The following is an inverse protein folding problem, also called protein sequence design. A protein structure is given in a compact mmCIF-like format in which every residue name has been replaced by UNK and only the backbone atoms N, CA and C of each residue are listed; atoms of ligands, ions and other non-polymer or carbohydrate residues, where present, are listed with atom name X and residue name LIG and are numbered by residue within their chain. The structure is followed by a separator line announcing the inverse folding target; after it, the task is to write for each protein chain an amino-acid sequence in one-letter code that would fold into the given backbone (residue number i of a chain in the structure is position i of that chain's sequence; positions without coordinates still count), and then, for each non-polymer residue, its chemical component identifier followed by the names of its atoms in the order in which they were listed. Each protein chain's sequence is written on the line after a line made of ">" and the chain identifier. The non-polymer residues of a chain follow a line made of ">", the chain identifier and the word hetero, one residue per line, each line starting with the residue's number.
data_IF_171087041532
#
_entry.id   IF_171087041532
#
_cell.length_a   1.000
_cell.length_b   1.000
_cell.length_c   1.000
_cell.angle_alpha   90.00
_cell.angle_beta   90.00
_cell.angle_gamma   90.00
#
_symmetry.space_group_name_H-M   'P 1'
#
loop_
_entity.id
_entity.type
_entity.pdbx_description
1 polymer ?
#
# COMPACT_ATOMS: atom_id res chain seq x y z
N UNK A 1 41.90 -29.85 -57.93
CA UNK A 1 41.96 -30.82 -56.86
C UNK A 1 42.33 -31.99 -56.90
N UNK A 2 42.48 -32.84 -55.37
CA UNK A 2 42.58 -34.43 -55.92
C UNK A 2 41.69 -34.70 -55.33
N UNK A 3 41.14 -36.30 -55.74
CA UNK A 3 40.56 -37.21 -55.65
C UNK A 3 39.79 -37.37 -54.13
N UNK A 4 40.05 -37.12 -53.02
CA UNK A 4 40.23 -37.40 -51.41
C UNK A 4 40.24 -35.53 -51.40
N UNK A 5 40.70 -34.69 -51.66
CA UNK A 5 40.27 -32.94 -51.18
C UNK A 5 38.64 -32.89 -52.08
N UNK A 6 38.27 -33.58 -53.16
CA UNK A 6 36.63 -33.10 -53.87
C UNK A 6 35.82 -34.02 -52.86
N UNK A 7 36.15 -34.99 -52.06
CA UNK A 7 35.41 -35.72 -51.56
C UNK A 7 35.14 -35.23 -49.68
N UNK A 8 36.28 -34.61 -49.36
CA UNK A 8 36.36 -33.94 -48.26
C UNK A 8 35.39 -32.58 -48.21
N UNK A 9 35.77 -31.93 -49.13
CA UNK A 9 34.58 -30.96 -49.72
C UNK A 9 33.48 -30.75 -49.75
N UNK A 10 32.95 -31.99 -50.65
CA UNK A 10 31.72 -32.42 -50.51
C UNK A 10 31.29 -32.88 -49.09
N UNK A 11 31.47 -34.19 -48.26
CA UNK A 11 31.56 -34.24 -46.97
C UNK A 11 31.04 -33.21 -46.17
N UNK A 12 31.96 -32.10 -46.52
CA UNK A 12 32.14 -30.47 -45.48
C UNK A 12 30.87 -29.66 -45.75
N UNK A 13 30.75 -29.42 -47.44
CA UNK A 13 29.89 -28.67 -47.71
C UNK A 13 27.99 -29.49 -47.87
N UNK A 14 28.07 -31.06 -47.25
CA UNK A 14 26.60 -31.81 -47.20
C UNK A 14 26.53 -31.46 -45.58
N UNK A 15 27.27 -31.53 -44.80
CA UNK A 15 27.15 -30.92 -43.02
C UNK A 15 26.96 -29.58 -43.32
N UNK A 16 27.46 -28.93 -43.92
CA UNK A 16 26.37 -27.20 -43.78
C UNK A 16 25.53 -27.25 -44.76
N UNK A 17 25.02 -27.85 -45.36
CA UNK A 17 24.08 -28.00 -46.28
C UNK A 17 22.52 -28.36 -45.57
N UNK A 18 22.90 -29.19 -44.42
CA UNK A 18 21.87 -30.08 -43.81
C UNK A 18 21.73 -28.76 -41.83
N UNK A 19 22.95 -28.23 -41.83
CA UNK A 19 23.27 -27.49 -40.78
C UNK A 19 22.25 -25.90 -41.40
N UNK A 20 22.64 -25.64 -42.71
CA UNK A 20 21.77 -24.54 -43.31
C UNK A 20 20.38 -24.72 -43.06
N UNK A 21 19.98 -26.18 -43.44
CA UNK A 21 18.14 -26.55 -44.04
C UNK A 21 17.37 -26.65 -42.81
N UNK A 22 17.87 -27.23 -41.52
CA UNK A 22 17.42 -26.82 -40.27
C UNK A 22 17.51 -25.85 -39.56
N UNK A 23 18.39 -24.55 -40.04
CA UNK A 23 18.17 -23.30 -39.24
C UNK A 23 17.03 -22.72 -40.20
N UNK A 24 16.69 -23.27 -41.56
CA UNK A 24 15.34 -22.35 -42.02
C UNK A 24 14.40 -23.09 -41.29
N UNK A 25 14.28 -23.95 -41.17
CA UNK A 25 13.31 -24.48 -40.79
C UNK A 25 13.04 -24.39 -39.51
N UNK A 26 14.02 -23.94 -38.59
CA UNK A 26 13.57 -23.07 -37.07
C UNK A 26 13.09 -22.24 -37.29
N UNK A 27 13.47 -21.17 -38.41
CA UNK A 27 12.85 -19.88 -38.44
C UNK A 27 11.57 -19.87 -39.24
N UNK A 28 11.27 -20.98 -39.90
CA UNK A 28 9.37 -21.03 -40.11
C UNK A 28 8.75 -21.63 -39.04
N UNK A 29 9.61 -22.32 -38.63
CA UNK A 29 8.70 -22.64 -36.71
C UNK A 29 8.62 -21.55 -36.19
N UNK A 30 9.21 -20.61 -36.13
CA UNK A 30 9.43 -19.45 -34.90
C UNK A 30 8.14 -19.16 -34.32
N UNK A 31 7.72 -18.57 -33.34
CA UNK A 31 6.76 -18.34 -33.08
C UNK A 31 6.34 -17.26 -33.23
N UNK A 32 7.10 -16.27 -33.12
CA UNK A 32 7.66 -14.33 -33.50
C UNK A 32 6.74 -14.36 -34.98
N UNK A 33 7.20 -14.98 -36.06
CA UNK A 33 7.19 -15.20 -37.28
C UNK A 33 5.77 -15.33 -37.84
N UNK A 34 5.37 -16.43 -36.65
CA UNK A 34 3.85 -17.03 -36.87
C UNK A 34 2.65 -15.92 -36.66
N UNK A 35 3.02 -14.92 -35.45
CA UNK A 35 2.56 -14.26 -34.86
C UNK A 35 2.76 -12.51 -35.88
N UNK A 36 3.74 -12.44 -36.25
CA UNK A 36 3.78 -11.61 -37.94
C UNK A 36 3.11 -11.35 -38.97
N UNK A 37 2.88 -13.20 -39.24
CA UNK A 37 2.53 -13.18 -40.67
C UNK A 37 0.74 -12.87 -40.14
N UNK A 38 0.47 -13.04 -39.23
CA UNK A 38 -1.33 -13.42 -38.79
C UNK A 38 -1.81 -12.18 -38.40
N UNK A 39 -0.67 -11.32 -37.32
CA UNK A 39 -1.47 -10.01 -37.03
C UNK A 39 -1.50 -8.93 -38.32
N UNK A 40 -2.40 -7.89 -37.89
CA UNK A 40 -1.92 -6.72 -38.64
C UNK A 40 -1.52 -5.67 -38.06
N UNK A 41 -0.25 -5.70 -39.00
CA UNK A 41 0.95 -5.19 -38.80
C UNK A 41 0.88 -3.84 -38.74
N UNK A 42 1.13 -2.78 -38.35
CA UNK A 42 1.40 -1.11 -38.58
C UNK A 42 2.92 -0.83 -37.96
N UNK A 43 2.86 0.54 -38.33
CA UNK A 43 4.19 1.36 -37.86
C UNK A 43 5.89 0.57 -38.78
N UNK A 44 6.80 0.61 -37.89
CA UNK A 44 8.15 0.27 -37.58
C UNK A 44 7.78 -1.35 -38.33
N UNK A 45 7.37 -2.22 -37.39
CA UNK A 45 6.72 -3.47 -37.29
C UNK A 45 6.47 -4.05 -39.00
N UNK A 46 5.78 -3.07 -40.00
CA UNK A 46 5.13 -3.57 -41.46
C UNK A 46 6.34 -3.38 -41.86
N UNK A 47 7.00 -2.17 -41.50
CA UNK A 47 8.29 -1.71 -42.88
C UNK A 47 9.19 -3.31 -42.99
N UNK A 48 9.57 -3.29 -41.39
CA UNK A 48 10.71 -4.25 -41.17
C UNK A 48 10.41 -5.56 -41.81
N UNK A 49 9.24 -6.17 -41.13
CA UNK A 49 8.65 -7.13 -41.50
C UNK A 49 8.62 -8.00 -42.86
N UNK A 50 8.05 -6.77 -43.74
CA UNK A 50 7.89 -7.01 -45.59
C UNK A 50 8.95 -6.92 -45.68
N UNK A 51 10.51 -6.15 -45.25
CA UNK A 51 11.63 -6.22 -45.67
C UNK A 51 12.12 -7.42 -45.36
N UNK A 52 11.85 -8.41 -44.06
CA UNK A 52 12.41 -9.79 -43.92
C UNK A 52 11.52 -10.82 -44.63
N UNK A 53 10.32 -10.84 -44.76
CA UNK A 53 9.58 -11.76 -45.67
C UNK A 53 10.25 -12.00 -46.92
N UNK A 54 10.85 -10.56 -47.56
CA UNK A 54 11.28 -10.31 -48.96
C UNK A 54 12.76 -11.03 -48.55
N UNK A 55 13.52 -10.61 -47.86
CA UNK A 55 14.63 -11.36 -47.33
C UNK A 55 14.27 -13.19 -47.24
N UNK A 56 13.57 -13.09 -46.10
CA UNK A 56 13.60 -14.86 -46.06
C UNK A 56 12.87 -15.72 -47.42
N UNK A 57 12.10 -15.24 -48.13
CA UNK A 57 11.30 -15.77 -49.79
C UNK A 57 12.91 -15.43 -50.70
N UNK A 58 13.86 -14.34 -50.25
CA UNK A 58 15.24 -14.76 -50.95
C UNK A 58 15.93 -15.81 -50.75
N UNK A 59 16.10 -15.77 -49.95
CA UNK A 59 16.82 -17.05 -48.50
C UNK A 59 16.69 -18.26 -49.40
N UNK A 60 15.28 -18.87 -49.73
CA UNK A 60 14.82 -19.83 -49.82
C UNK A 60 15.28 -20.00 -51.31
N UNK A 61 14.91 -19.15 -52.16
CA UNK A 61 15.71 -19.29 -53.40
C UNK A 61 17.52 -19.72 -53.69
N UNK A 62 18.07 -18.81 -52.55
CA UNK A 62 19.10 -19.07 -52.60
C UNK A 62 19.55 -20.42 -51.99
N UNK A 63 19.04 -21.41 -51.45
CA UNK A 63 19.13 -22.31 -50.72
C UNK A 63 19.00 -23.60 -51.94
N UNK A 64 17.90 -22.90 -52.31
CA UNK A 64 17.60 -24.24 -53.41
C UNK A 64 18.69 -23.91 -55.15
N UNK A 65 18.88 -22.74 -55.17
CA UNK A 65 20.26 -22.80 -55.97
C UNK A 65 21.54 -23.43 -55.27
N UNK A 66 21.52 -23.32 -54.46
CA UNK A 66 22.86 -24.05 -53.54
C UNK A 66 22.76 -25.02 -53.22
N UNK A 67 20.94 -25.93 -53.02
CA UNK A 67 21.06 -27.41 -53.07
C UNK A 67 21.08 -27.91 -54.07
N UNK A 68 21.08 -27.62 -54.88
CA UNK A 68 20.92 -27.88 -56.86
C UNK A 68 22.53 -27.66 -57.79
N UNK A 69 23.13 -27.23 -57.08
CA UNK A 69 24.56 -26.98 -57.14
C UNK A 69 25.59 -27.93 -56.37
N UNK A 70 25.24 -28.20 -55.42
CA UNK A 70 25.48 -29.32 -54.72
C UNK A 70 25.41 -30.71 -55.08
N UNK A 71 24.09 -30.95 -55.62
CA UNK A 71 23.45 -32.29 -55.90
C UNK A 71 24.14 -32.58 -57.64
N UNK A 72 24.47 -31.34 -58.34
CA UNK A 72 25.00 -31.22 -59.33
C UNK A 72 26.29 -31.77 -59.35
N UNK A 73 27.40 -31.06 -58.11
CA UNK A 73 28.96 -31.39 -58.03
C UNK A 73 28.64 -33.27 -57.74
N UNK A 74 27.83 -33.66 -56.65
CA UNK A 74 27.68 -34.86 -56.04
C UNK A 74 27.41 -35.60 -57.70
N UNK A 75 26.25 -35.65 -58.30
CA UNK A 75 26.35 -36.61 -59.86
C UNK A 75 27.85 -36.62 -60.71
N UNK A 76 28.32 -35.39 -60.55
CA UNK A 76 29.85 -35.52 -61.37
C UNK A 76 30.83 -36.60 -61.06
N UNK A 77 30.25 -36.64 -59.76
CA UNK A 77 31.43 -37.26 -58.83
C UNK A 77 31.07 -38.35 -58.78
N UNK A 78 30.16 -38.89 -58.87
CA UNK A 78 29.14 -40.40 -58.66
C UNK A 78 28.92 -41.07 -60.09
N UNK A 79 29.46 -40.52 -61.09
CA UNK A 79 29.53 -41.10 -62.60
C UNK A 79 30.58 -41.99 -62.66
N UNK A 80 31.61 -41.61 -62.41
CA UNK A 80 32.58 -42.48 -62.09
C UNK A 80 33.11 -43.11 -61.08
N UNK A 81 34.08 -44.97 -60.59
CA UNK A 81 34.72 -44.92 -59.39
C UNK A 81 36.28 -44.37 -59.56
N UNK A 82 36.31 -43.91 -60.53
CA UNK A 82 37.71 -43.26 -61.09
C UNK A 82 37.33 -41.54 -61.69
N UNK A 83 37.41 -40.79 -61.10
CA UNK A 83 37.36 -39.20 -61.71
C UNK A 83 37.90 -39.06 -63.28
N UNK A 84 37.73 -38.40 -64.54
CA UNK A 84 38.74 -38.23 -65.44
C UNK A 84 39.50 -37.19 -64.41
N UNK A 85 40.49 -36.77 -65.76
CA UNK A 85 41.33 -35.34 -65.11
C UNK A 85 39.98 -34.24 -65.53
N UNK A 86 39.49 -34.39 -66.55
CA UNK A 86 38.52 -33.18 -66.99
C UNK A 86 37.38 -33.29 -66.17
N UNK A 87 36.99 -34.52 -65.68
CA UNK A 87 35.91 -34.47 -64.20
C UNK A 87 36.53 -33.88 -63.16
N UNK A 88 37.70 -33.67 -62.40
CA UNK A 88 38.21 -33.08 -61.43
C UNK A 88 38.40 -31.62 -61.59
N UNK A 89 38.45 -31.08 -62.60
CA UNK A 89 38.74 -29.84 -63.37
C UNK A 89 37.47 -29.16 -63.30
N UNK A 90 36.30 -29.83 -63.56
CA UNK A 90 34.38 -29.42 -63.50
C UNK A 90 34.31 -29.26 -62.53
N UNK A 91 34.40 -30.24 -61.79
CA UNK A 91 34.33 -30.41 -59.83
C UNK A 91 34.95 -29.27 -59.08
N UNK A 92 36.38 -29.06 -59.46
CA UNK A 92 36.92 -27.70 -59.01
C UNK A 92 36.62 -26.62 -59.22
N UNK A 93 36.30 -26.55 -60.53
CA UNK A 93 35.05 -24.98 -61.01
C UNK A 93 33.91 -24.50 -60.55
N UNK A 94 33.54 -25.61 -60.54
CA UNK A 94 32.44 -26.17 -59.77
C UNK A 94 32.06 -25.71 -57.90
N UNK A 95 32.61 -26.29 -57.35
CA UNK A 95 33.08 -26.00 -56.21
C UNK A 95 34.07 -25.02 -55.51
N UNK A 96 34.68 -24.38 -55.76
CA UNK A 96 35.69 -23.09 -55.92
C UNK A 96 35.64 -22.06 -56.65
N UNK A 97 35.22 -22.18 -58.10
CA UNK A 97 34.87 -20.99 -59.10
C UNK A 97 33.37 -20.43 -58.43
N UNK A 98 32.76 -19.87 -59.38
CA UNK A 98 31.35 -18.78 -59.76
C UNK A 98 30.97 -19.51 -60.52
N UNK A 99 30.57 -20.59 -60.21
CA UNK A 99 29.74 -21.81 -60.74
C UNK A 99 28.21 -21.81 -60.45
N UNK A 100 27.68 -20.79 -59.82
CA UNK A 100 26.00 -20.80 -59.32
C UNK A 100 25.60 -20.14 -59.85
N UNK A 101 24.31 -19.60 -60.67
CA UNK A 101 23.61 -18.73 -61.13
C UNK A 101 22.64 -18.74 -61.09
N UNK A 102 22.57 -17.43 -60.34
CA UNK A 102 20.91 -16.88 -60.00
C UNK A 102 20.24 -15.69 -60.74
N UNK A 103 19.12 -16.30 -61.23
CA UNK A 103 18.25 -14.83 -61.51
C UNK A 103 18.45 -13.68 -60.73
N UNK A 104 18.97 -12.54 -61.51
CA UNK A 104 19.15 -10.95 -60.42
C UNK A 104 17.60 -10.57 -60.83
N UNK A 105 17.51 -10.27 -59.49
CA UNK A 105 16.23 -9.31 -59.03
C UNK A 105 15.66 -7.82 -59.45
N UNK A 106 16.74 -8.08 -60.86
CA UNK A 106 16.53 -6.85 -61.59
C UNK A 106 15.27 -5.75 -62.08
N UNK A 107 15.09 -4.95 -61.18
CA UNK A 107 14.36 -3.60 -61.43
C UNK A 107 15.47 -2.92 -62.59
N UNK A 108 14.73 -2.36 -63.65
CA UNK A 108 15.61 -1.94 -64.50
C UNK A 108 16.73 -1.72 -64.84
N UNK A 109 17.89 -2.73 -65.13
CA UNK A 109 19.32 -2.20 -65.95
C UNK A 109 20.00 -2.80 -65.30
N UNK A 110 20.28 -3.96 -64.57
CA UNK A 110 21.71 -4.41 -63.95
C UNK A 110 21.12 -6.33 -63.95
N UNK A 111 22.09 -6.41 -64.23
CA UNK A 111 22.43 -8.32 -64.59
C UNK A 111 21.25 -8.45 -64.46
N UNK A 112 21.29 -9.39 -65.68
CA UNK A 112 19.82 -10.83 -65.81
C UNK A 112 20.07 -11.53 -64.58
N UNK A 113 21.34 -12.10 -64.37
CA UNK A 113 21.36 -12.86 -64.14
C UNK A 113 23.10 -12.64 -62.64
N UNK A 114 22.90 -12.94 -61.60
CA UNK A 114 24.26 -12.97 -60.43
C UNK A 114 25.17 -14.26 -60.32
N UNK A 115 25.86 -14.60 -59.71
CA UNK A 115 26.96 -15.44 -60.44
C UNK A 115 27.98 -15.51 -59.19
N UNK A 116 27.49 -16.74 -58.44
CA UNK A 116 28.13 -16.18 -56.93
C UNK A 116 29.16 -18.13 -57.18
N UNK A 117 30.06 -17.48 -56.46
CA UNK A 117 30.79 -19.02 -55.28
C UNK A 117 29.93 -19.95 -54.47
N UNK A 118 29.57 -21.31 -54.09
CA UNK A 118 28.84 -21.46 -53.05
C UNK A 118 29.58 -21.06 -51.61
N UNK A 119 30.91 -20.41 -51.34
CA UNK A 119 30.63 -20.02 -50.48
C UNK A 119 30.59 -18.48 -50.19
N UNK A 120 30.34 -17.81 -51.04
CA UNK A 120 29.76 -16.67 -51.52
C UNK A 120 27.97 -16.69 -50.81
N UNK A 121 27.74 -17.52 -51.95
CA UNK A 121 26.01 -17.68 -51.63
C UNK A 121 26.15 -17.90 -49.75
N UNK A 122 27.22 -18.63 -49.43
CA UNK A 122 26.62 -19.73 -48.11
C UNK A 122 26.93 -17.87 -47.31
N UNK A 123 27.51 -17.03 -47.25
CA UNK A 123 27.68 -15.74 -46.80
C UNK A 123 26.48 -14.96 -46.83
N UNK A 124 26.12 -14.62 -48.14
CA UNK A 124 24.82 -13.58 -48.30
C UNK A 124 23.58 -14.76 -47.77
N UNK A 125 23.56 -15.79 -47.84
CA UNK A 125 22.43 -16.60 -46.91
C UNK A 125 22.80 -16.45 -45.34
N UNK A 126 23.34 -16.41 -44.71
CA UNK A 126 23.96 -16.07 -43.39
C UNK A 126 23.81 -14.43 -42.71
N UNK A 127 23.77 -13.68 -43.84
CA UNK A 127 23.48 -12.36 -43.63
C UNK A 127 22.10 -12.41 -43.84
N UNK A 128 21.67 -12.49 -44.82
CA UNK A 128 19.57 -12.87 -44.69
C UNK A 128 19.09 -13.44 -43.37
N UNK A 129 19.46 -14.79 -43.22
CA UNK A 129 19.13 -15.47 -42.44
C UNK A 129 19.02 -14.19 -40.58
N UNK A 130 20.62 -13.61 -40.76
CA UNK A 130 21.02 -13.07 -39.63
C UNK A 130 19.75 -11.94 -39.13
N UNK A 131 19.48 -11.29 -40.20
CA UNK A 131 18.93 -9.80 -40.61
C UNK A 131 17.14 -10.09 -40.41
N UNK A 132 17.22 -11.43 -41.10
CA UNK A 132 15.55 -11.95 -40.99
C UNK A 132 15.03 -12.55 -39.47
N UNK A 133 16.25 -13.18 -38.82
CA UNK A 133 15.73 -14.23 -37.30
C UNK A 133 15.69 -12.55 -36.51
N UNK A 134 16.45 -11.62 -36.56
CA UNK A 134 16.66 -10.14 -36.12
C UNK A 134 15.60 -9.57 -35.49
N UNK A 135 14.68 -9.31 -37.15
CA UNK A 135 13.65 -8.78 -36.58
C UNK A 135 12.03 -10.14 -36.27
N UNK A 136 12.52 -11.16 -36.27
CA UNK A 136 11.66 -12.18 -36.15
C UNK A 136 11.63 -11.83 -34.12
N UNK A 137 12.61 -12.32 -33.35
CA UNK A 137 13.45 -12.74 -32.78
C UNK A 137 12.86 -11.01 -31.59
N UNK A 138 13.34 -10.44 -32.29
CA UNK A 138 12.56 -8.87 -31.68
C UNK A 138 11.36 -8.81 -31.32
N UNK A 139 10.91 -9.06 -32.28
CA UNK A 139 8.71 -9.01 -32.29
C UNK A 139 8.83 -10.15 -31.21
N UNK A 140 9.27 -11.20 -31.17
CA UNK A 140 8.88 -12.48 -29.99
C UNK A 140 8.99 -11.97 -28.39
N UNK A 141 10.24 -11.06 -28.72
CA UNK A 141 10.95 -10.78 -27.39
C UNK A 141 9.76 -9.48 -27.10
N UNK A 142 9.47 -9.13 -27.80
CA UNK A 142 8.82 -7.86 -27.27
C UNK A 142 6.92 -8.38 -26.89
N UNK A 143 6.65 -9.22 -27.54
CA UNK A 143 5.28 -9.64 -27.43
C UNK A 143 5.14 -10.66 -26.23
N UNK A 144 6.59 -11.14 -25.89
CA UNK A 144 6.43 -12.28 -24.48
C UNK A 144 6.75 -11.55 -23.38
N UNK A 145 6.85 -10.03 -23.58
CA UNK A 145 7.43 -9.09 -22.29
C UNK A 145 5.97 -8.09 -21.77
N UNK A 146 5.88 -7.78 -22.72
CA UNK A 146 4.86 -5.96 -22.53
C UNK A 146 3.08 -6.52 -22.06
N UNK A 147 2.76 -7.26 -23.01
CA UNK A 147 1.50 -7.93 -22.62
C UNK A 147 1.27 -8.23 -21.49
N UNK A 148 1.90 -9.28 -20.45
CA UNK A 148 1.78 -9.54 -19.40
C UNK A 148 2.04 -8.44 -18.66
N UNK A 149 3.05 -7.46 -18.68
CA UNK A 149 3.33 -6.30 -17.76
C UNK A 149 2.01 -5.15 -18.23
N UNK A 150 1.60 -5.30 -19.04
CA UNK A 150 0.33 -4.43 -19.58
C UNK A 150 -0.82 -5.09 -18.83
N UNK A 151 -0.82 -6.08 -18.10
CA UNK A 151 -2.02 -7.10 -17.84
C UNK A 151 -2.05 -6.58 -16.61
N UNK A 152 -0.68 -6.97 -15.57
CA UNK A 152 -0.36 -6.67 -14.03
C UNK A 152 -1.09 -4.89 -13.76
N UNK A 153 -0.40 -4.07 -14.86
CA UNK A 153 -1.10 -2.72 -14.38
C UNK A 153 -2.45 -2.51 -14.48
N UNK A 154 -3.10 -3.01 -15.75
CA UNK A 154 -4.33 -2.80 -16.02
C UNK A 154 -5.33 -3.47 -14.47
N UNK A 155 -4.65 -4.66 -13.92
CA UNK A 155 -5.00 -4.84 -12.65
C UNK A 155 -5.21 -4.39 -11.58
N UNK A 156 -3.67 -3.60 -11.13
CA UNK A 156 -3.58 -2.58 -10.51
C UNK A 156 -4.33 -1.20 -10.59
N UNK A 157 -4.44 -0.62 -11.50
CA UNK A 157 -5.02 0.23 -12.12
C UNK A 157 -6.64 0.01 -11.74
N UNK A 158 -7.45 -1.10 -11.82
CA UNK A 158 -8.43 -1.45 -11.68
C UNK A 158 -9.42 -1.65 -9.83
N UNK A 159 -8.06 -2.20 -9.39
CA UNK A 159 -8.28 -1.95 -8.12
C UNK A 159 -7.99 -0.96 -7.44
N UNK A 160 -6.99 -0.04 -8.22
CA UNK A 160 -6.87 1.39 -7.11
C UNK A 160 -8.14 2.52 -7.93
N UNK A 161 -8.73 1.90 -8.95
CA UNK A 161 -9.83 2.87 -9.41
C UNK A 161 -11.52 2.36 -8.44
N UNK A 162 -11.23 1.43 -7.72
CA UNK A 162 -12.28 0.62 -7.22
C UNK A 162 -11.75 1.02 -5.88
N UNK A 163 -10.90 1.43 -4.78
CA UNK A 163 -10.46 2.17 -3.96
C UNK A 163 -10.94 3.38 -3.92
N UNK A 164 -10.72 4.40 -4.97
CA UNK A 164 -10.87 5.49 -5.73
C UNK A 164 -12.29 5.91 -5.53
N UNK A 165 -13.39 5.55 -5.79
CA UNK A 165 -14.46 4.81 -5.96
C UNK A 165 -15.11 5.02 -4.61
N UNK A 166 -14.35 3.84 -3.90
CA UNK A 166 -15.19 3.89 -2.52
C UNK A 166 -14.79 5.47 -1.28
N UNK A 167 -13.60 5.71 -1.69
CA UNK A 167 -13.54 6.79 -1.08
C UNK A 167 -14.12 8.43 -1.67
N UNK A 168 -14.68 7.97 -2.82
CA UNK A 168 -15.04 9.70 -3.47
C UNK A 168 -14.53 10.12 -4.05
N UNK A 169 -13.21 9.57 -4.79
CA UNK A 169 -12.69 9.97 -5.94
C UNK A 169 -12.38 9.92 -6.89
N UNK A 170 -13.39 11.00 -7.65
CA UNK A 170 -14.10 10.64 -8.84
C UNK A 170 -13.28 11.91 -9.83
N UNK A 171 -13.30 11.41 -11.39
CA UNK A 171 -12.49 12.46 -12.55
C UNK A 171 -13.97 13.75 -12.52
N UNK A 172 -12.76 14.93 -12.58
CA UNK A 172 -13.31 16.32 -12.43
C UNK A 172 -13.68 16.38 -11.28
N UNK A 173 -14.03 15.96 -9.98
CA UNK A 173 -13.89 16.42 -9.10
C UNK A 173 -12.67 16.50 -8.20
N UNK A 174 -11.64 15.42 -8.06
CA UNK A 174 -10.22 15.11 -7.63
C UNK A 174 -9.10 15.09 -8.83
N UNK A 175 -8.23 15.53 -8.45
CA UNK A 175 -7.00 15.23 -9.74
C UNK A 175 -6.51 13.64 -9.93
N UNK A 176 -6.55 13.10 -8.46
CA UNK A 176 -5.92 12.01 -8.57
C UNK A 176 -7.22 11.14 -9.42
N UNK A 177 -8.60 11.21 -9.56
CA UNK A 177 -9.88 11.02 -10.56
C UNK A 177 -9.11 10.91 -11.51
N UNK A 178 -8.60 12.32 -12.47
CA UNK A 178 -8.57 12.95 -13.75
C UNK A 178 -7.21 11.59 -14.39
N UNK A 179 -6.40 11.81 -13.08
CA UNK A 179 -5.12 10.77 -13.61
C UNK A 179 -5.28 9.34 -13.15
N UNK A 180 -6.13 9.16 -13.05
CA UNK A 180 -6.71 7.62 -13.09
C UNK A 180 -7.26 7.38 -14.72
N UNK A 181 -7.84 8.36 -14.62
CA UNK A 181 -8.57 8.15 -16.39
C UNK A 181 -7.62 8.23 -18.08
N UNK A 182 -6.73 9.56 -17.28
CA UNK A 182 -5.27 9.24 -17.92
C UNK A 182 -4.64 8.53 -18.18
N UNK A 183 -3.96 7.60 -16.80
CA UNK A 183 -3.65 6.04 -17.17
C UNK A 183 -4.04 5.29 -17.41
N UNK A 184 -5.41 5.30 -17.80
CA UNK A 184 -6.31 4.24 -17.90
C UNK A 184 -6.18 4.63 -19.74
N UNK A 185 -6.33 5.79 -19.79
CA UNK A 185 -5.83 6.04 -21.87
C UNK A 185 -4.92 5.41 -22.32
N UNK A 186 -3.78 5.80 -21.05
CA UNK A 186 -2.42 5.92 -21.61
C UNK A 186 -2.12 4.01 -21.95
N UNK A 187 -2.68 3.22 -20.64
CA UNK A 187 -2.65 1.70 -20.95
C UNK A 187 -3.22 1.35 -22.12
N UNK A 188 -4.39 1.94 -22.73
CA UNK A 188 -5.10 1.07 -23.62
C UNK A 188 -4.21 1.77 -25.09
N UNK A 189 -3.75 2.79 -25.19
CA UNK A 189 -3.20 3.12 -26.61
C UNK A 189 -1.45 2.11 -26.46
N UNK A 190 -0.96 2.18 -25.12
CA UNK A 190 -0.09 1.41 -25.41
C UNK A 190 -0.33 -0.39 -25.96
N UNK A 191 -1.54 -0.67 -24.95
CA UNK A 191 -2.00 -1.91 -25.71
C UNK A 191 -2.20 -2.36 -26.90
N UNK A 192 -2.84 -1.19 -27.60
CA UNK A 192 -3.03 -1.31 -28.91
C UNK A 192 -1.98 -1.06 -29.59
N UNK A 193 -0.85 -0.17 -29.74
CA UNK A 193 0.23 -0.25 -30.27
C UNK A 193 1.52 -1.53 -29.82
N UNK A 194 1.23 -2.13 -28.76
CA UNK A 194 2.45 -3.00 -28.64
C UNK A 194 1.87 -4.11 -29.31
N UNK A 195 0.18 -4.51 -29.73
CA UNK A 195 -0.39 -5.71 -30.55
C UNK A 195 0.10 -4.97 -31.88
N UNK A 196 0.16 -3.88 -32.33
CA UNK A 196 -0.24 -3.62 -33.73
C UNK A 196 1.61 -3.52 -33.86
N UNK A 197 2.54 -2.86 -33.47
CA UNK A 197 3.70 -2.54 -33.68
C UNK A 197 4.61 -2.62 -32.46
N UNK A 198 4.97 -3.94 -32.16
CA UNK A 198 5.54 -4.09 -31.21
C UNK A 198 7.17 -4.11 -31.59
N UNK A 199 8.15 -3.65 -32.59
CA UNK A 199 9.23 -3.55 -33.10
C UNK A 199 9.55 -1.64 -32.70
N UNK A 200 8.37 -0.78 -32.65
CA UNK A 200 8.37 0.22 -31.98
C UNK A 200 9.23 0.20 -30.36
N UNK A 201 8.71 -0.64 -29.71
CA UNK A 201 9.75 -0.81 -28.73
C UNK A 201 10.72 -1.94 -28.27
N UNK A 202 11.71 -2.15 -29.31
CA UNK A 202 12.31 -3.02 -28.98
C UNK A 202 13.90 -1.65 -29.16
N UNK A 203 14.64 -1.73 -28.27
CA UNK A 203 15.70 -0.72 -28.03
C UNK A 203 16.99 -2.15 -28.22
N UNK A 204 17.91 -2.02 -29.89
CA UNK A 204 18.91 -2.27 -30.21
C UNK A 204 19.84 -2.40 -29.43
N UNK A 205 20.84 -3.41 -28.91
CA UNK A 205 22.17 -2.62 -28.42
C UNK A 205 23.42 -2.58 -29.40
N UNK A 206 23.55 -1.84 -29.30
CA UNK A 206 25.21 -1.12 -30.11
C UNK A 206 26.00 -1.75 -30.13
N UNK A 207 26.53 -2.19 -30.90
CA UNK A 207 27.56 -3.13 -30.85
C UNK A 207 27.25 -4.65 -31.38
N UNK A 208 26.26 -5.59 -30.78
CA UNK A 208 26.21 -6.64 -31.31
C UNK A 208 25.61 -7.17 -32.11
N UNK A 209 26.80 -7.69 -32.91
CA UNK A 209 26.23 -8.64 -33.77
C UNK A 209 25.32 -9.82 -34.10
N UNK A 210 25.19 -10.49 -32.81
CA UNK A 210 23.82 -11.66 -32.34
C UNK A 210 22.83 -11.05 -32.96
N UNK A 211 22.33 -11.79 -33.35
CA UNK A 211 20.38 -11.61 -33.45
C UNK A 211 19.51 -11.56 -32.57
N UNK A 212 18.80 -10.82 -32.90
CA UNK A 212 18.18 -10.53 -30.96
C UNK A 212 18.66 -9.47 -29.70
N UNK A 213 20.05 -9.03 -30.86
CA UNK A 213 20.94 -8.30 -29.46
C UNK A 213 20.11 -6.53 -29.12
N UNK A 214 18.86 -7.33 -28.20
CA UNK A 214 18.46 -6.16 -28.09
C UNK A 214 17.42 -6.18 -26.90
N UNK A 215 16.79 -5.24 -26.03
CA UNK A 215 15.42 -5.62 -25.28
C UNK A 215 14.03 -4.74 -25.43
N UNK A 216 13.43 -5.03 -24.96
CA UNK A 216 12.22 -4.41 -24.99
C UNK A 216 12.01 -3.20 -24.52
N UNK A 217 11.32 -1.96 -24.64
CA UNK A 217 11.87 -0.68 -24.03
C UNK A 217 10.54 -0.74 -23.02
N UNK A 218 11.12 -0.75 -21.57
CA UNK A 218 10.02 -0.48 -21.00
C UNK A 218 9.71 0.88 -20.21
N UNK A 219 9.81 1.76 -20.62
CA UNK A 219 10.04 3.36 -20.29
C UNK A 219 8.98 3.44 -20.13
N UNK A 220 7.96 3.49 -20.86
CA UNK A 220 6.43 4.18 -20.46
C UNK A 220 5.69 3.44 -19.72
N UNK A 221 6.03 2.27 -19.50
CA UNK A 221 5.26 1.34 -18.39
C UNK A 221 5.83 1.67 -17.03
N UNK A 222 7.04 2.23 -16.87
CA UNK A 222 7.71 2.24 -15.61
C UNK A 222 7.17 3.88 -15.33
N UNK A 223 6.91 4.65 -15.85
CA UNK A 223 6.24 5.89 -16.08
C UNK A 223 4.53 5.70 -15.50
N UNK A 224 4.49 4.90 -16.29
CA UNK A 224 2.32 4.70 -15.83
C UNK A 224 2.81 3.88 -14.73
N UNK A 225 3.53 3.14 -14.23
CA UNK A 225 3.55 2.26 -13.09
C UNK A 225 3.52 3.21 -11.81
N UNK A 226 4.84 3.85 -11.95
CA UNK A 226 5.09 5.34 -10.79
C UNK A 226 4.39 5.98 -10.97
N UNK A 227 3.55 6.17 -12.35
CA UNK A 227 2.00 6.94 -11.74
C UNK A 227 0.73 6.82 -11.36
N UNK A 228 0.76 5.50 -11.13
CA UNK A 228 -0.17 4.74 -10.72
C UNK A 228 -0.15 4.92 -9.24
N UNK A 229 1.14 3.94 -8.68
CA UNK A 229 1.66 4.09 -7.52
C UNK A 229 1.29 5.69 -6.67
N UNK A 230 1.82 6.80 -7.28
CA UNK A 230 1.79 7.57 -6.57
C UNK A 230 0.34 8.25 -6.48
N UNK A 231 -0.69 8.01 -7.62
CA UNK A 231 -2.07 7.74 -6.80
C UNK A 231 -2.57 7.06 -6.15
N UNK A 232 -2.41 5.59 -5.87
CA UNK A 232 -2.59 4.99 -4.82
C UNK A 232 -2.29 5.42 -3.59
N UNK A 233 -0.99 6.00 -3.54
CA UNK A 233 -0.73 7.02 -2.13
C UNK A 233 -1.82 8.05 -1.89
N UNK A 234 -2.07 8.57 -3.20
CA UNK A 234 -3.04 10.13 -2.69
C UNK A 234 -3.98 9.29 -2.35
N UNK A 235 -4.53 8.82 -3.02
CA UNK A 235 -6.01 7.67 -2.78
C UNK A 235 -5.91 7.09 -1.18
N UNK A 236 -5.37 7.02 -1.12
CA UNK A 236 -4.54 5.87 0.43
C UNK A 236 -4.72 7.14 1.67
N UNK A 237 -4.08 8.40 1.09
CA UNK A 237 -4.34 9.39 2.11
C UNK A 237 -5.79 10.23 2.52
N UNK A 238 -6.40 9.84 1.44
CA UNK A 238 -7.40 10.28 1.77
C UNK A 238 -8.59 9.32 2.67
N UNK A 239 -8.43 8.22 1.99
CA UNK A 239 -8.86 6.74 3.15
C UNK A 239 -8.48 7.13 4.88
N UNK A 240 -7.41 7.38 4.77
CA UNK A 240 -6.93 7.74 6.32
C UNK A 240 -7.82 8.80 6.79
N UNK A 241 -7.44 10.29 6.37
CA UNK A 241 -8.11 11.07 6.62
C UNK A 241 -9.33 10.84 7.43
N UNK A 242 -10.21 9.88 6.64
CA UNK A 242 -11.72 9.52 6.39
C UNK A 242 -11.79 8.65 8.06
N UNK A 243 -10.98 8.13 7.90
CA UNK A 243 -10.91 6.56 9.05
C UNK A 243 -10.38 7.76 10.39
N UNK A 244 -9.37 8.42 10.70
CA UNK A 244 -9.44 9.63 11.63
C UNK A 244 -9.99 9.79 12.14
N UNK A 245 -11.20 11.15 10.82
CA UNK A 245 -12.15 11.76 11.19
C UNK A 245 -13.26 10.70 11.99
N UNK A 246 -13.96 9.69 11.76
CA UNK A 246 -14.86 8.73 12.20
C UNK A 246 -14.12 8.08 13.47
N UNK A 247 -12.90 7.70 13.68
CA UNK A 247 -12.62 7.60 14.88
C UNK A 247 -12.64 9.19 15.75
N UNK A 248 -12.22 10.19 15.58
CA UNK A 248 -12.56 11.19 16.42
C UNK A 248 -14.08 11.84 16.72
N UNK A 249 -14.88 11.47 15.95
CA UNK A 249 -16.56 11.88 15.74
C UNK A 249 -16.69 10.60 16.93
N UNK A 250 -16.26 9.20 16.74
CA UNK A 250 -16.43 8.17 17.66
C UNK A 250 -16.04 8.48 19.19
N UNK A 251 -14.88 9.52 19.43
CA UNK A 251 -14.10 8.99 20.38
C UNK A 251 -15.16 10.71 21.04
N UNK A 252 -15.20 11.88 20.24
CA UNK A 252 -16.43 13.07 21.01
C UNK A 252 -17.31 12.40 21.26
N UNK A 253 -18.44 11.48 20.59
CA UNK A 253 -19.60 10.89 20.97
C UNK A 253 -19.38 10.19 22.51
N UNK A 254 -18.48 9.44 23.02
CA UNK A 254 -18.20 8.98 24.17
C UNK A 254 -17.77 9.50 25.48
N UNK A 255 -16.64 10.87 24.87
CA UNK A 255 -16.64 11.58 25.92
C UNK A 255 -17.68 12.25 26.38
N UNK A 256 -18.81 13.14 25.16
CA UNK A 256 -19.66 13.75 25.59
C UNK A 256 -20.93 12.64 26.31
N UNK A 257 -20.90 11.43 26.02
CA UNK A 257 -21.84 10.67 26.71
C UNK A 257 -21.41 10.03 28.27
N UNK A 258 -20.43 10.23 28.38
CA UNK A 258 -19.86 10.14 29.72
C UNK A 258 -19.67 11.25 30.40
N UNK A 259 -19.81 12.31 30.00
CA UNK A 259 -19.49 14.04 30.66
C UNK A 259 -21.30 13.69 31.14
N UNK A 260 -22.79 13.43 30.37
CA UNK A 260 -24.23 13.18 30.32
C UNK A 260 -24.06 12.39 31.78
N UNK A 261 -23.12 10.83 31.63
CA UNK A 261 -23.57 10.51 32.88
C UNK A 261 -23.13 10.78 33.85
N UNK A 262 -22.03 11.51 33.89
CA UNK A 262 -21.66 11.87 35.55
C UNK A 262 -22.18 13.35 35.68
N UNK A 263 -23.24 13.64 34.82
CA UNK A 263 -24.55 14.92 35.75
C UNK A 263 -25.35 14.13 36.26
N UNK A 264 -25.98 13.33 35.46
CA UNK A 264 -26.59 12.30 36.09
C UNK A 264 -26.40 11.60 37.27
N UNK A 265 -25.78 11.53 37.51
CA UNK A 265 -24.80 10.93 38.95
C UNK A 265 -24.90 12.10 39.78
N UNK A 266 -24.35 13.17 39.55
CA UNK A 266 -24.54 14.19 39.80
C UNK A 266 -25.68 15.03 41.01
N UNK A 267 -26.90 14.40 39.45
CA UNK A 267 -28.61 15.15 39.92
C UNK A 267 -28.89 14.45 40.84
N UNK A 268 -28.79 12.97 40.98
CA UNK A 268 -28.74 11.49 41.84
C UNK A 268 -28.00 12.38 43.32
N UNK A 269 -27.35 12.48 43.44
CA UNK A 269 -26.28 12.89 44.36
C UNK A 269 -26.94 13.90 45.04
N UNK A 270 -27.14 15.21 44.78
CA UNK A 270 -27.78 15.95 44.81
C UNK A 270 -29.24 16.15 46.08
N UNK A 271 -29.63 15.15 44.96
CA UNK A 271 -31.05 14.73 45.62
C UNK A 271 -30.64 14.29 46.87
N UNK A 272 -29.43 13.18 47.06
CA UNK A 272 -30.12 12.23 48.21
C UNK A 272 -28.73 13.38 49.52
N UNK A 273 -28.08 14.45 48.77
CA UNK A 273 -27.51 15.49 49.39
C UNK A 273 -28.45 15.76 50.28
N UNK A 274 -29.32 16.73 49.61
CA UNK A 274 -30.46 17.81 50.01
C UNK A 274 -31.22 16.57 50.82
N UNK A 275 -31.45 15.38 51.21
CA UNK A 275 -32.38 14.29 51.64
C UNK A 275 -31.37 14.25 53.09
N UNK A 276 -30.71 14.08 53.05
CA UNK A 276 -29.24 13.73 54.08
C UNK A 276 -28.96 14.95 55.03
N UNK A 277 -28.76 15.98 54.81
CA UNK A 277 -27.90 16.74 55.33
C UNK A 277 -29.02 18.44 54.94
N UNK A 278 -29.27 18.74 56.44
CA UNK A 278 -29.73 20.12 56.96
C UNK A 278 -29.19 20.98 56.78
N UNK A 279 -29.69 22.11 56.02
CA UNK A 279 -29.16 23.53 55.80
C UNK A 279 -27.78 23.37 54.97
N UNK A 280 -27.53 22.57 54.05
CA UNK A 280 -26.66 22.35 53.09
C UNK A 280 -26.65 23.51 51.76
N UNK A 281 -26.16 24.13 51.20
CA UNK A 281 -25.78 24.79 50.06
C UNK A 281 -25.42 24.03 49.13
N UNK A 282 -26.08 23.23 48.67
CA UNK A 282 -25.55 22.37 47.40
C UNK A 282 -25.64 23.21 45.69
N UNK A 283 -24.60 22.99 45.50
CA UNK A 283 -24.63 23.57 43.86
C UNK A 283 -25.47 22.99 43.08
N UNK A 284 -25.91 24.22 41.76
CA UNK A 284 -26.83 23.60 41.17
C UNK A 284 -26.62 22.59 40.29
N UNK A 285 -26.32 21.48 39.53
CA UNK A 285 -26.41 20.59 38.70
C UNK A 285 -26.32 21.12 37.20
N UNK A 286 -26.24 21.38 36.52
CA UNK A 286 -26.35 21.89 34.94
C UNK A 286 -26.47 20.77 34.03
N UNK A 287 -28.21 20.69 33.29
CA UNK A 287 -28.32 20.08 31.79
C UNK A 287 -27.39 19.42 31.18
N UNK A 288 -27.84 18.66 30.36
CA UNK A 288 -27.09 18.12 29.53
C UNK A 288 -26.45 18.62 28.33
N UNK A 289 -25.29 18.84 27.90
CA UNK A 289 -24.92 20.19 27.41
C UNK A 289 -25.39 19.70 25.60
N UNK A 290 -26.79 19.97 25.29
CA UNK A 290 -27.40 20.07 23.97
C UNK A 290 -26.69 20.75 22.92
N UNK A 291 -25.98 21.74 22.99
CA UNK A 291 -25.75 22.57 21.89
C UNK A 291 -24.37 21.81 21.56
N UNK A 292 -23.93 21.17 22.35
CA UNK A 292 -22.49 20.35 22.29
C UNK A 292 -23.04 18.95 21.00
N UNK A 293 -24.11 18.65 21.42
CA UNK A 293 -24.94 17.56 20.77
C UNK A 293 -25.33 17.53 19.79
N UNK A 294 -25.41 18.98 19.49
CA UNK A 294 -25.97 19.51 18.27
C UNK A 294 -24.70 20.09 17.04
N UNK A 295 -23.88 20.61 17.33
CA UNK A 295 -22.75 20.41 17.33
C UNK A 295 -22.29 19.06 16.36
N UNK A 296 -21.96 18.21 17.37
CA UNK A 296 -21.51 16.57 16.67
C UNK A 296 -22.05 16.04 15.46
N UNK A 297 -23.60 16.62 15.98
CA UNK A 297 -24.36 16.19 15.09
C UNK A 297 -23.99 16.54 13.54
N UNK A 298 -24.45 18.04 13.70
CA UNK A 298 -23.06 19.18 12.46
C UNK A 298 -21.97 18.56 11.93
N UNK A 299 -21.07 18.24 12.89
CA UNK A 299 -20.08 17.84 12.08
C UNK A 299 -19.82 16.37 11.59
N UNK A 300 -21.02 15.39 12.21
CA UNK A 300 -21.19 14.19 11.41
C UNK A 300 -21.96 14.44 9.98
N UNK A 301 -22.61 15.11 9.98
CA UNK A 301 -23.21 15.81 8.70
C UNK A 301 -21.90 16.55 7.69
N UNK A 302 -21.13 16.67 8.02
CA UNK A 302 -20.15 17.62 7.22
C UNK A 302 -19.54 16.53 7.03
N UNK A 303 -19.34 15.38 7.38
CA UNK A 303 -18.48 14.05 7.48
C UNK A 303 -18.88 13.68 6.22
N UNK A 304 -20.59 13.43 6.27
CA UNK A 304 -21.57 12.93 5.37
C UNK A 304 -21.49 13.13 3.33
N UNK A 305 -21.17 14.82 3.73
CA UNK A 305 -21.16 15.39 2.58
C UNK A 305 -19.88 15.61 2.28
N UNK A 306 -18.53 15.14 2.80
CA UNK A 306 -17.20 15.24 2.46
C UNK A 306 -17.03 16.58 2.57
N UNK A 307 -17.61 17.66 3.58
CA UNK A 307 -17.35 18.60 3.61
C UNK A 307 -15.64 18.74 4.27
N UNK A 308 -14.63 18.49 4.60
CA UNK A 308 -13.36 18.45 5.34
C UNK A 308 -12.60 19.43 5.68
N UNK A 309 -12.80 20.71 4.82
CA UNK A 309 -12.27 21.99 5.75
C UNK A 309 -13.29 23.00 6.56
N UNK A 310 -14.81 22.37 6.72
CA UNK A 310 -15.56 22.92 7.69
C UNK A 310 -15.80 21.81 9.02
N UNK A 311 -15.11 20.41 8.75
CA UNK A 311 -14.90 19.22 9.26
C UNK A 311 -14.23 19.31 10.81
N UNK A 312 -12.86 19.71 10.10
CA UNK A 312 -10.96 19.96 10.68
C UNK A 312 -11.39 20.66 12.12
N UNK A 313 -11.59 22.22 11.71
CA UNK A 313 -11.75 22.95 12.59
C UNK A 313 -12.58 22.74 14.22
N UNK A 314 -14.15 21.96 13.53
CA UNK A 314 -15.14 21.77 14.39
C UNK A 314 -14.87 20.97 14.60
N UNK A 315 -14.25 19.57 14.74
CA UNK A 315 -13.70 18.74 15.56
C UNK A 315 -12.63 19.03 16.28
N UNK A 316 -11.83 19.52 16.06
CA UNK A 316 -10.95 20.00 17.23
C UNK A 316 -11.49 20.75 18.23
N UNK A 317 -12.19 21.88 17.90
CA UNK A 317 -12.75 22.78 19.09
C UNK A 317 -14.57 21.64 20.13
N UNK A 318 -14.80 20.91 18.68
CA UNK A 318 -15.38 20.26 19.90
C UNK A 318 -14.96 18.67 21.03
N UNK A 319 -13.68 19.03 20.31
CA UNK A 319 -12.71 17.33 21.25
C UNK A 319 -12.65 18.08 22.37
N UNK A 320 -11.80 19.65 22.21
CA UNK A 320 -11.57 20.33 23.73
C UNK A 320 -12.45 20.59 24.55
N UNK A 321 -13.94 21.11 23.99
CA UNK A 321 -15.03 21.43 24.49
C UNK A 321 -15.48 20.50 25.18
N UNK A 322 -15.78 19.16 24.64
CA UNK A 322 -16.44 17.61 25.04
C UNK A 322 -15.43 17.44 26.31
N UNK A 323 -13.82 17.50 26.39
CA UNK A 323 -13.01 17.38 27.56
C UNK A 323 -13.40 18.40 28.80
N UNK A 324 -13.78 19.19 28.20
CA UNK A 324 -14.12 20.56 29.14
C UNK A 324 -15.34 20.43 29.64
N UNK A 325 -16.32 19.61 29.12
CA UNK A 325 -17.84 19.58 29.50
C UNK A 325 -17.50 18.07 30.55
N UNK A 326 -16.33 17.46 30.57
CA UNK A 326 -15.99 16.32 31.07
C UNK A 326 -15.79 16.18 32.43
N UNK A 327 -14.64 17.50 32.38
CA UNK A 327 -13.82 17.88 33.84
C UNK A 327 -15.15 18.86 34.43
N UNK A 328 -15.75 19.57 33.80
CA UNK A 328 -17.04 20.47 34.82
C UNK A 328 -18.07 19.41 35.28
N UNK A 329 -18.58 18.01 34.50
CA UNK A 329 -19.27 17.10 35.17
C UNK A 329 -18.99 16.81 36.47
N UNK A 330 -17.21 16.58 36.51
CA UNK A 330 -16.44 15.65 37.79
C UNK A 330 -16.48 16.51 38.81
N UNK A 331 -16.07 17.90 38.47
CA UNK A 331 -16.10 19.01 39.35
C UNK A 331 -17.29 18.99 39.59
N UNK A 332 -18.93 18.96 39.16
CA UNK A 332 -19.88 19.30 40.02
C UNK A 332 -20.55 18.15 40.54
N UNK A 333 -20.26 17.06 40.40
CA UNK A 333 -20.81 15.76 41.24
C UNK A 333 -19.76 15.75 42.09
N UNK A 334 -18.33 15.96 42.52
CA UNK A 334 -17.55 16.16 43.68
C UNK A 334 -18.06 17.39 44.61
N UNK A 335 -18.08 18.47 43.78
CA UNK A 335 -18.86 19.42 44.70
C UNK A 335 -20.06 19.17 45.55
N UNK A 336 -21.03 18.52 44.60
CA UNK A 336 -22.36 17.77 44.97
C UNK A 336 -22.33 16.81 46.38
N UNK A 337 -21.27 15.63 46.61
CA UNK A 337 -21.00 14.67 47.05
C UNK A 337 -20.08 15.29 48.74
N UNK A 338 -19.30 16.35 48.43
CA UNK A 338 -18.82 16.81 49.66
C UNK A 338 -19.27 16.59 50.73
N UNK A 339 -20.72 17.44 50.86
CA UNK A 339 -20.79 17.48 52.21
C UNK A 339 -21.32 16.09 53.25
N UNK A 340 -22.01 15.05 52.09
CA UNK A 340 -22.14 13.73 52.58
C UNK A 340 -20.21 12.41 52.75
N UNK A 341 -19.46 13.08 52.33
CA UNK A 341 -17.89 12.72 52.21
C UNK A 341 -17.54 13.42 53.58
N UNK A 342 -17.65 14.65 54.14
CA UNK A 342 -17.62 15.18 55.44
C UNK A 342 -18.40 14.57 56.42
N UNK A 343 -19.64 14.13 56.52
CA UNK A 343 -20.19 13.28 57.33
C UNK A 343 -19.97 11.94 57.42
N UNK A 344 -19.38 11.49 56.29
CA UNK A 344 -18.85 10.18 56.54
C UNK A 344 -17.06 10.36 57.34
N UNK A 345 -16.67 11.20 57.50
CA UNK A 345 -15.38 11.02 57.75
C UNK A 345 -15.26 11.93 59.01
N UNK A 346 -16.17 12.74 59.49
CA UNK A 346 -16.73 12.70 60.90
C UNK A 346 -16.96 11.61 62.10
N UNK A 347 -17.67 10.56 60.94
CA UNK A 347 -18.45 9.18 61.63
C UNK A 347 -16.95 8.70 61.91
N UNK A 348 -16.00 8.55 60.91
CA UNK A 348 -15.00 7.14 61.06
C UNK A 348 -13.91 8.24 62.25
N UNK A 349 -13.62 9.78 62.23
CA UNK A 349 -13.04 10.46 63.36
C UNK A 349 -13.67 10.05 64.51
N UNK A 350 -15.52 9.74 65.29
CA UNK A 350 -16.07 9.85 66.44
C UNK A 350 -15.59 8.78 66.82
N UNK A 351 -15.78 7.57 65.89
CA UNK A 351 -15.14 6.21 66.27
C UNK A 351 -13.86 6.01 66.27
N UNK A 352 -12.78 6.22 65.69
CA UNK A 352 -11.25 6.02 65.81
C UNK A 352 -11.46 7.10 67.52
N UNK A 353 -11.43 7.99 67.84
CA UNK A 353 -11.29 8.58 69.24
C UNK A 353 -12.06 7.72 69.84
N UNK A 354 -12.91 7.23 69.84
CA UNK A 354 -13.84 6.24 70.97
C UNK A 354 -12.87 4.60 71.33
N UNK A 355 -12.43 4.54 70.18
CA UNK A 355 -11.12 3.18 70.25
C UNK A 355 -10.20 3.78 70.87
N UNK A 356 -9.92 4.86 70.77
CA UNK A 356 -8.78 5.40 71.72
C UNK A 356 -8.91 5.27 73.32
N UNK A 357 -9.77 5.93 73.26
CA UNK A 357 -10.51 6.32 74.73
C UNK A 357 -10.19 4.73 75.50
N UNK A 358 -11.14 4.12 74.73
CA UNK A 358 -11.33 2.60 75.29
C UNK A 358 -10.18 1.79 75.34
N UNK A 359 -9.15 2.27 74.92
CA UNK A 359 -7.82 1.70 74.60
C UNK A 359 -6.74 1.49 76.03
N UNK A 360 -7.02 3.44 76.24
CA UNK A 360 -6.58 3.72 77.58
C UNK A 360 -7.45 4.20 78.55
N UNK A 361 -8.52 2.75 79.05
CA UNK A 361 -9.24 2.52 79.78
C UNK A 361 -10.50 3.43 80.67
N UNK A 362 -10.60 4.55 79.71
CA UNK A 362 -11.39 5.82 79.81
C UNK A 362 -12.68 5.76 78.99
N UNK A 363 -13.09 4.41 79.27
CA UNK A 363 -14.23 4.31 78.05
C UNK A 363 -15.95 4.53 79.31
N UNK A 364 -15.44 4.45 80.42
CA UNK A 364 -16.71 4.92 81.48
C UNK A 364 -16.58 6.42 82.30
N UNK A 365 -15.64 7.26 81.64
CA UNK A 365 -16.26 8.41 81.93
C UNK A 365 -17.34 8.78 81.49
N UNK A 366 -18.44 9.40 82.25
CA UNK A 366 -19.51 9.80 82.16
C UNK A 366 -19.45 11.04 81.32
N UNK A 367 -19.03 11.78 81.63
CA UNK A 367 -18.71 13.43 80.76
C UNK A 367 -17.93 12.74 79.21
N UNK A 368 -17.16 12.15 78.25
CA UNK A 368 -16.76 11.57 77.47
C UNK A 368 -18.06 10.17 76.83
N UNK A 369 -19.07 9.60 77.34
CA UNK A 369 -19.92 8.94 77.02
C UNK A 369 -20.85 10.01 76.59
N UNK A 370 -21.48 11.21 77.64
CA UNK A 370 -22.43 11.96 77.10
C UNK A 370 -22.06 13.05 76.08
N UNK A 371 -20.63 13.23 75.47
CA UNK A 371 -20.09 14.08 74.20
C UNK A 371 -20.38 13.22 73.35
N UNK A 372 -19.56 11.68 73.17
CA UNK A 372 -20.00 10.55 72.63
C UNK A 372 -21.11 10.79 71.66
N UNK A 373 -22.33 10.21 72.73
CA UNK A 373 -23.96 10.29 72.44
C UNK A 373 -24.52 10.90 71.71
N UNK A 374 -23.68 12.12 72.06
CA UNK A 374 -24.24 13.96 71.52
C UNK A 374 -23.96 14.03 70.02
N UNK A 375 -22.66 13.98 70.17
CA UNK A 375 -21.84 13.34 68.53
C UNK A 375 -22.25 12.67 67.86
N UNK A 376 -22.80 11.36 68.37
CA UNK A 376 -23.80 9.89 67.65
C UNK A 376 -25.01 10.40 67.40
N UNK A 377 -25.47 11.06 67.94
CA UNK A 377 -27.29 11.36 67.60
C UNK A 377 -27.20 12.40 66.55
N UNK A 378 -26.30 13.54 66.41
CA UNK A 378 -26.56 14.58 65.44
C UNK A 378 -25.53 14.11 64.19
N UNK A 379 -24.26 12.91 64.31
CA UNK A 379 -24.14 12.45 62.72
C UNK A 379 -25.26 11.45 62.41
N UNK A 380 -25.99 10.38 62.94
CA UNK A 380 -26.36 9.43 62.42
C UNK A 380 -28.47 10.09 62.39
N UNK A 381 -28.68 10.83 62.30
CA UNK A 381 -29.60 11.83 62.59
C UNK A 381 -29.58 11.82 60.63
N UNK A 382 -31.02 11.67 60.28
CA UNK A 382 -31.73 12.22 58.94
C UNK A 382 -32.47 13.35 58.99
N UNK A 383 -32.52 14.77 58.41
CA UNK A 383 -31.35 15.60 58.07
C UNK A 383 -30.43 15.58 59.17
N UNK A 384 -29.09 15.52 58.99
CA UNK A 384 -28.33 16.46 59.79
C UNK A 384 -27.31 17.52 59.59
N UNK A 385 -27.30 18.00 60.64
CA UNK A 385 -26.34 19.51 60.69
C UNK A 385 -25.61 19.27 60.62
N UNK A 386 -24.67 19.46 59.96
CA UNK A 386 -22.92 18.90 59.74
C UNK A 386 -22.33 20.08 60.46
N UNK A 387 -22.73 21.14 60.30
CA UNK A 387 -21.78 22.60 61.15
C UNK A 387 -22.02 22.02 62.70
N UNK A 388 -23.43 21.58 63.08
CA UNK A 388 -23.34 21.40 64.43
C UNK A 388 -22.84 19.66 65.09
N UNK A 389 -22.69 18.87 64.12
CA UNK A 389 -22.33 17.86 63.91
C UNK A 389 -20.47 18.19 64.25
N UNK A 390 -19.91 18.74 63.68
CA UNK A 390 -18.76 18.80 63.22
C UNK A 390 -18.27 19.26 64.73
N UNK A 391 -18.97 20.62 65.33
CA UNK A 391 -18.76 21.15 66.94
C UNK A 391 -18.83 19.87 67.96
N UNK A 392 -19.96 19.20 67.89
CA UNK A 392 -20.15 18.18 68.77
C UNK A 392 -19.02 17.00 69.00
N UNK A 393 -18.37 16.65 67.50
CA UNK A 393 -17.54 16.09 67.27
C UNK A 393 -15.99 16.90 67.92
N UNK A 394 -15.74 18.09 68.00
CA UNK A 394 -14.26 18.79 68.48
C UNK A 394 -14.86 18.85 69.78
N UNK A 395 -16.09 18.75 70.92
CA UNK A 395 -16.09 19.23 71.97
C UNK A 395 -15.45 17.61 72.17
N UNK A 396 -15.76 16.73 72.01
CA UNK A 396 -15.78 15.03 72.39
C UNK A 396 -14.18 15.10 71.83
N UNK A 397 -13.42 15.25 71.11
CA UNK A 397 -11.97 15.17 70.87
C UNK A 397 -11.00 16.32 71.68
N UNK A 398 -11.88 17.43 72.55
CA UNK A 398 -11.14 18.26 73.51
C UNK A 398 -11.29 17.52 74.61
N UNK A 399 -12.45 16.86 74.69
CA UNK A 399 -12.93 15.95 76.59
C UNK A 399 -11.79 15.32 76.50
N UNK A 400 -11.47 14.25 75.22
CA UNK A 400 -10.55 13.31 75.23
C UNK A 400 -9.26 12.80 75.22
N UNK A 401 -9.01 14.45 74.76
CA UNK A 401 -7.33 15.11 75.08
C UNK A 401 -7.30 15.57 76.38
N UNK A 402 -7.90 16.53 76.96
CA UNK A 402 -7.88 16.75 78.43
C UNK A 402 -8.08 15.18 79.40
N UNK A 403 -8.83 14.03 78.88
CA UNK A 403 -9.07 13.14 79.87
C UNK A 403 -7.17 12.40 79.59
N UNK A 404 -7.02 12.59 78.61
CA UNK A 404 -5.37 12.11 78.50
C UNK A 404 -4.26 12.86 78.88
N UNK A 405 -4.32 14.02 79.15
CA UNK A 405 -3.50 15.14 79.90
C UNK A 405 -2.63 14.16 81.01
N UNK A 406 -1.65 14.18 81.30
CA UNK A 406 -1.35 14.17 82.76
C UNK A 406 -1.53 14.72 83.70
N UNK A 407 -2.20 14.59 85.22
CA UNK A 407 -2.60 15.51 85.95
C UNK A 407 -1.41 15.81 86.32
N UNK A 408 -1.11 17.25 86.18
CA UNK A 408 0.00 17.71 87.18
C UNK A 408 -0.40 17.43 88.34
N UNK A 409 0.49 16.92 89.32
CA UNK A 409 0.76 16.80 90.11
C UNK A 409 0.42 18.22 91.28
N UNK A 410 -0.41 18.32 91.90
CA UNK A 410 -0.16 19.87 92.53
C UNK A 410 0.72 20.08 93.82
N UNK A 411 1.75 20.14 94.34
CA UNK A 411 2.62 20.34 95.60
C UNK A 411 1.69 20.98 96.21
N UNK A 412 0.88 19.76 97.25
CA UNK A 412 0.64 19.97 98.62
C UNK A 412 1.72 20.36 99.35
N UNK A 413 1.78 21.74 99.57
CA UNK A 413 2.59 22.54 101.15
C UNK A 413 1.83 22.49 102.33
N UNK A 414 2.95 21.97 103.17
CA UNK A 414 2.34 22.55 104.64
C UNK A 414 3.62 22.72 105.08
N UNK A 415 4.26 23.95 106.00
CA UNK A 415 2.73 25.08 106.27
C UNK A 415 3.86 26.08 107.43
N UNK A 416 3.06 27.28 107.72
CA UNK A 416 3.59 28.08 108.31
C UNK A 416 2.83 28.01 109.95
N UNK A 417 3.64 27.19 110.74
CA UNK A 417 3.31 27.41 111.97
C UNK A 417 4.19 28.55 113.02
N UNK A 418 3.57 29.94 113.09
CA UNK A 418 4.15 30.37 114.77
C UNK A 418 3.38 31.94 114.58
N UNK A 419 2.38 31.78 115.78
CA UNK A 419 2.06 32.80 116.89
C UNK A 419 1.03 33.77 115.74
#
# INVERSE_FOLDING_TARGET
>A
MDRDEVDRALTRLGAEHEAVETSLLALQDHAGRRLLEGAGLTGVTKERWAAADASITRLWTYFDAYSGALAAARRIRDRRRWPSRDDLIELTDRLRGPGVTIAGAGVEGAALAERFSLAALVTRMNELYASSLDVVVAADAVWSALPARIDLLAAELHRTRSLAHSVGVRPGEHPSGDDLEDITAELAELRERVIADPLAFWLPVAGSSAPGGGRPDTGRYDRAALALEDVRREVEAVLDVRQDAEARLISVRDVLSRADRTLAEARTARGEVLAKIAASEVPAVSGPPTALQEQLATAAEYRRQAQWHRLSPLLESLEERAGEELRRARESLTAVTAPLAVRAELRGRLDAYKAKMARHGMAEDPLLIERYDTARRMLWSAPCDLRAAEQAVLRYQQAAAEALAPRQHRPVGPGEEDA
#
